data_IF_942444868594
#
_entry.id   IF_942444868594
#
_cell.length_a   1.000
_cell.length_b   1.000
_cell.length_c   1.000
_cell.angle_alpha   90.00
_cell.angle_beta   90.00
_cell.angle_gamma   90.00
#
_symmetry.space_group_name_H-M   'P 1'
#
loop_
_entity.id
_entity.type
_entity.pdbx_description
1 polymer ?
#
# COMPACT_ATOMS: atom_id res chain seq x y z
N UNK A 1 5.20 -39.40 14.83
CA UNK A 1 6.19 -39.25 13.31
C UNK A 1 6.42 -37.72 13.28
N UNK A 2 7.57 -37.88 13.56
CA UNK A 2 8.17 -36.21 12.97
C UNK A 2 8.10 -35.83 11.50
N UNK A 3 7.55 -34.77 11.19
CA UNK A 3 7.05 -34.45 9.56
C UNK A 3 8.46 -34.38 9.24
N UNK A 4 8.13 -34.87 8.04
CA UNK A 4 9.96 -34.55 7.13
C UNK A 4 9.90 -33.31 6.49
N UNK A 5 11.43 -32.52 6.72
CA UNK A 5 11.13 -31.12 6.23
C UNK A 5 11.34 -30.94 4.94
N UNK A 6 10.49 -29.59 4.10
CA UNK A 6 10.33 -30.02 2.76
C UNK A 6 11.30 -28.67 2.98
N UNK A 7 12.35 -29.20 1.81
CA UNK A 7 13.45 -27.86 1.04
C UNK A 7 12.88 -27.40 -0.28
N UNK A 8 12.66 -26.16 0.23
CA UNK A 8 11.99 -25.02 -1.18
C UNK A 8 13.11 -23.80 -1.51
N UNK A 9 13.39 -23.23 -2.61
CA UNK A 9 13.52 -22.25 -2.62
C UNK A 9 12.61 -20.97 -2.46
N UNK A 10 12.75 -20.26 -1.19
CA UNK A 10 11.94 -18.49 -0.89
C UNK A 10 12.71 -17.74 -0.81
N UNK A 11 12.08 -16.59 -0.69
CA UNK A 11 12.45 -15.06 -0.44
C UNK A 11 12.27 -15.16 1.08
N UNK A 12 13.01 -14.83 1.85
CA UNK A 12 12.80 -14.61 3.35
C UNK A 12 12.88 -12.69 3.84
N UNK A 13 11.97 -12.39 4.26
CA UNK A 13 11.82 -10.97 5.01
C UNK A 13 11.72 -10.91 6.21
N UNK A 14 12.73 -10.05 6.97
CA UNK A 14 12.42 -9.52 8.35
C UNK A 14 12.52 -8.16 8.07
N UNK A 15 11.43 -7.55 9.13
CA UNK A 15 11.03 -6.56 8.83
C UNK A 15 11.09 -5.94 11.23
N UNK A 16 11.65 -4.92 11.25
CA UNK A 16 11.75 -4.37 12.64
C UNK A 16 11.49 -3.19 12.57
N UNK A 17 10.82 -2.63 13.86
CA UNK A 17 10.49 -1.45 14.48
C UNK A 17 12.11 -0.66 14.81
N UNK A 18 12.31 0.74 14.67
CA UNK A 18 13.61 0.85 14.78
C UNK A 18 13.21 1.88 16.40
N UNK A 19 13.76 1.45 17.34
CA UNK A 19 13.31 2.78 18.67
C UNK A 19 12.23 2.06 19.26
N UNK A 20 12.04 1.08 19.12
CA UNK A 20 10.43 0.35 20.05
C UNK A 20 10.53 0.66 21.09
N UNK A 21 11.76 0.20 22.43
CA UNK A 21 11.54 0.58 23.79
C UNK A 21 11.42 1.87 23.99
N UNK A 22 12.55 2.97 22.79
CA UNK A 22 12.00 4.10 23.55
C UNK A 22 10.78 4.76 22.99
N UNK A 23 10.20 3.89 21.93
CA UNK A 23 8.57 5.11 21.96
C UNK A 23 8.07 4.39 23.15
N UNK A 24 7.91 3.26 23.53
CA UNK A 24 7.34 2.61 24.94
C UNK A 24 7.55 3.34 26.09
N UNK A 25 8.60 3.46 26.54
CA UNK A 25 9.37 4.27 27.44
C UNK A 25 8.82 5.64 27.39
N UNK A 26 8.84 7.00 26.53
CA UNK A 26 8.11 7.94 26.27
C UNK A 26 6.59 8.06 26.69
N UNK A 27 5.97 7.04 25.76
CA UNK A 27 4.22 7.54 25.52
C UNK A 27 3.84 6.55 26.92
N UNK A 28 4.27 5.14 27.46
CA UNK A 28 3.18 4.38 28.34
C UNK A 28 3.08 3.34 27.49
N UNK A 29 2.57 1.86 28.23
CA UNK A 29 2.26 0.88 27.24
C UNK A 29 0.85 0.72 26.69
N UNK A 30 0.48 1.69 28.04
CA UNK A 30 -1.49 2.24 27.28
C UNK A 30 -1.31 2.30 26.10
N UNK A 31 -0.80 3.22 25.79
CA UNK A 31 -0.71 3.63 24.34
C UNK A 31 0.31 3.62 23.04
N UNK A 32 1.12 3.19 23.54
CA UNK A 32 2.19 1.93 22.67
C UNK A 32 1.69 0.82 21.96
N UNK A 33 0.71 0.11 22.94
CA UNK A 33 0.51 -1.76 22.68
C UNK A 33 -0.60 -0.98 21.41
N UNK A 34 -1.61 -0.26 21.82
CA UNK A 34 -2.59 -0.23 20.46
C UNK A 34 -2.39 -0.15 19.06
N UNK A 35 -0.79 0.92 19.16
CA UNK A 35 -0.42 1.58 18.30
C UNK A 35 0.51 0.80 17.27
N UNK A 36 1.78 -0.41 18.32
CA UNK A 36 2.46 -1.41 17.81
C UNK A 36 1.17 -2.45 16.78
N UNK A 37 -0.32 -2.57 17.81
CA UNK A 37 -0.92 -3.65 17.02
C UNK A 37 -1.45 -3.65 15.63
N UNK A 38 -1.65 -1.87 15.41
CA UNK A 38 -2.22 -1.62 14.19
C UNK A 38 -1.21 -1.63 13.36
N UNK A 39 0.10 -0.89 13.89
CA UNK A 39 1.17 -0.91 12.84
C UNK A 39 1.64 -2.66 12.54
N UNK A 40 1.77 -3.42 13.00
CA UNK A 40 1.85 -4.84 13.23
C UNK A 40 0.98 -5.90 12.36
N UNK A 41 -0.48 -5.17 12.38
CA UNK A 41 -2.01 -5.46 11.21
C UNK A 41 -1.48 -5.37 9.81
N UNK A 42 -0.86 -4.13 9.90
CA UNK A 42 -0.63 -3.01 8.57
C UNK A 42 0.74 -3.64 7.54
N UNK A 43 1.32 -3.84 8.52
CA UNK A 43 2.84 -4.40 7.64
C UNK A 43 2.17 -6.03 7.42
N UNK A 44 1.55 -6.65 8.33
CA UNK A 44 1.22 -7.90 7.85
C UNK A 44 -0.05 -8.29 6.39
N UNK A 45 -0.60 -6.99 6.51
CA UNK A 45 -1.73 -6.82 5.02
C UNK A 45 -0.65 -6.45 4.32
N UNK A 46 0.06 -5.70 3.90
CA UNK A 46 1.27 -5.71 3.10
C UNK A 46 2.07 -6.99 2.40
N UNK A 47 2.22 -8.37 3.67
CA UNK A 47 2.49 -9.13 2.95
C UNK A 47 1.69 -9.68 2.58
N UNK A 48 0.47 -10.24 2.80
CA UNK A 48 -0.78 -10.78 1.98
C UNK A 48 -0.63 -9.77 1.10
N UNK A 49 -1.05 -8.66 0.95
CA UNK A 49 -1.33 -8.13 -0.44
C UNK A 49 -0.88 -8.52 -1.88
N UNK A 50 0.95 -9.50 -1.36
CA UNK A 50 1.51 -9.80 -2.62
C UNK A 50 1.77 -11.10 -2.57
N UNK A 51 0.54 -11.95 -1.80
CA UNK A 51 0.34 -13.61 -1.52
C UNK A 51 1.83 -14.09 -0.87
N UNK A 52 2.29 -13.30 0.23
CA UNK A 52 3.16 -13.64 1.08
C UNK A 52 2.95 -14.26 2.03
N UNK A 53 3.11 -15.17 3.11
CA UNK A 53 3.32 -15.43 4.35
C UNK A 53 3.37 -15.33 4.94
N UNK A 54 3.26 -14.43 6.21
CA UNK A 54 3.67 -14.47 7.80
C UNK A 54 3.70 -15.32 8.74
N UNK A 55 5.13 -15.58 8.46
CA UNK A 55 5.56 -16.50 9.38
C UNK A 55 5.44 -16.60 10.83
N UNK A 56 5.95 -15.29 11.44
CA UNK A 56 5.86 -15.11 13.10
C UNK A 56 5.78 -13.56 13.15
N UNK A 57 5.67 -13.48 14.53
CA UNK A 57 5.89 -12.06 14.78
C UNK A 57 7.08 -12.62 16.05
N UNK A 58 7.74 -11.20 15.75
CA UNK A 58 9.24 -11.26 16.48
C UNK A 58 8.91 -10.32 18.34
N UNK A 59 7.88 -9.72 18.19
CA UNK A 59 7.43 -8.84 19.04
C UNK A 59 6.93 -7.42 18.53
N UNK A 60 8.46 -6.67 17.97
CA UNK A 60 8.05 -5.41 16.99
C UNK A 60 8.42 -5.59 15.87
N UNK A 61 8.51 -7.02 15.36
CA UNK A 61 8.85 -7.54 13.95
C UNK A 61 8.14 -8.32 13.51
N UNK A 62 8.46 -8.65 12.15
CA UNK A 62 7.62 -10.25 11.29
C UNK A 62 8.34 -10.76 11.07
N UNK A 63 8.55 -11.90 10.65
CA UNK A 63 9.27 -12.48 9.91
C UNK A 63 8.25 -12.97 8.98
N UNK A 64 8.26 -12.77 7.04
CA UNK A 64 7.45 -13.41 6.48
C UNK A 64 8.23 -13.96 5.36
N UNK A 65 7.95 -14.73 4.69
CA UNK A 65 8.59 -15.63 2.97
C UNK A 65 7.55 -15.74 2.00
N UNK A 66 7.84 -15.44 0.83
CA UNK A 66 7.62 -15.25 -0.52
C UNK A 66 7.61 -16.27 -1.49
N UNK A 67 7.32 -16.85 -2.33
CA UNK A 67 7.93 -17.86 -3.68
C UNK A 67 8.18 -16.96 -4.29
N UNK A 68 8.43 -16.05 -4.23
CA UNK A 68 9.69 -15.02 -5.44
C UNK A 68 10.39 -13.58 -5.05
N UNK A 69 11.67 -13.81 -5.25
CA UNK A 69 12.26 -12.31 -4.92
C UNK A 69 11.54 -10.82 -5.15
N UNK A 70 11.15 -11.01 -6.67
CA UNK A 70 10.15 -9.78 -6.74
C UNK A 70 8.84 -9.53 -5.86
N UNK A 71 7.95 -10.66 -5.65
CA UNK A 71 7.25 -10.48 -4.59
C UNK A 71 7.66 -9.82 -3.00
N UNK A 72 8.67 -10.26 -2.60
CA UNK A 72 9.36 -10.00 -1.11
C UNK A 72 9.83 -8.80 -1.05
N UNK A 73 10.25 -8.02 -2.63
CA UNK A 73 10.84 -6.35 -2.59
C UNK A 73 9.42 -5.44 -2.54
N UNK A 74 8.49 -5.87 -2.95
CA UNK A 74 6.82 -5.56 -2.84
C UNK A 74 6.59 -5.27 -1.95
N UNK A 75 6.34 -6.52 -1.62
CA UNK A 75 6.27 -6.75 -0.09
C UNK A 75 7.18 -5.65 1.73
N UNK A 76 8.67 -6.14 0.86
CA UNK A 76 9.25 -4.94 1.88
C UNK A 76 8.78 -3.59 1.61
N UNK A 77 8.93 -3.00 0.67
CA UNK A 77 8.33 -1.27 0.01
C UNK A 77 6.97 -1.44 0.87
N UNK A 78 5.74 -2.13 0.45
CA UNK A 78 4.58 -2.56 1.03
C UNK A 78 4.32 -2.05 2.50
N UNK A 79 5.82 -2.59 3.54
CA UNK A 79 5.72 -2.58 4.75
C UNK A 79 6.39 -1.16 4.86
N UNK A 80 7.06 -0.90 4.44
CA UNK A 80 8.15 0.92 4.94
C UNK A 80 7.16 1.70 4.39
N UNK A 81 5.96 1.42 3.15
CA UNK A 81 4.76 2.31 3.34
C UNK A 81 4.18 2.33 4.30
N UNK A 82 3.35 0.66 4.78
CA UNK A 82 2.52 0.85 6.06
C UNK A 82 2.81 1.91 7.50
N UNK A 83 4.50 1.22 7.77
CA UNK A 83 5.09 2.08 9.03
C UNK A 83 5.29 3.57 8.06
N UNK A 84 5.19 3.79 7.40
CA UNK A 84 5.12 6.05 7.01
C UNK A 84 3.88 6.17 7.31
N UNK A 85 2.72 5.48 6.90
CA UNK A 85 1.53 5.70 6.82
C UNK A 85 1.09 5.67 8.38
N UNK A 86 1.46 5.20 9.37
CA UNK A 86 1.21 4.80 10.53
C UNK A 86 2.16 5.74 11.49
N UNK A 87 2.97 6.48 10.65
CA UNK A 87 3.60 7.56 11.92
C UNK A 87 2.30 8.78 12.42
N UNK A 88 2.39 8.80 13.42
CA UNK A 88 1.33 9.59 14.50
C UNK A 88 2.39 10.97 15.13
N UNK A 89 1.94 12.04 15.11
CA UNK A 89 2.71 12.97 15.80
C UNK A 89 2.00 12.72 17.26
N UNK A 90 3.31 13.11 18.28
CA UNK A 90 2.87 12.95 19.38
C UNK A 90 3.53 11.34 20.00
N UNK A 91 2.76 10.27 19.31
CA UNK A 91 3.04 8.55 19.59
C UNK A 91 4.26 8.10 19.12
N UNK A 92 4.59 8.07 17.77
CA UNK A 92 5.55 6.98 17.07
C UNK A 92 6.05 8.18 16.02
N UNK A 93 6.10 9.45 16.12
CA UNK A 93 6.89 10.41 15.12
C UNK A 93 8.02 10.00 14.67
N UNK A 94 8.98 9.52 15.48
CA UNK A 94 10.38 8.50 15.27
C UNK A 94 10.24 7.17 14.43
N UNK A 95 8.89 6.38 14.80
CA UNK A 95 8.99 5.35 14.35
C UNK A 95 9.56 5.21 12.60
N UNK A 96 10.32 4.02 13.06
CA UNK A 96 11.07 4.01 11.30
C UNK A 96 10.93 2.41 11.59
N UNK A 97 10.93 1.79 10.02
CA UNK A 97 11.09 0.31 10.32
C UNK A 97 12.39 -0.01 8.83
N UNK A 98 13.17 -0.80 9.59
CA UNK A 98 14.10 -1.72 8.99
C UNK A 98 14.01 -2.82 8.40
N UNK A 99 14.37 -2.88 7.38
CA UNK A 99 13.91 -4.43 6.30
C UNK A 99 14.77 -4.85 5.78
N UNK A 100 15.09 -6.37 5.71
CA UNK A 100 16.04 -7.61 5.61
C UNK A 100 15.50 -7.89 4.64
N UNK A 101 16.06 -8.48 3.54
CA UNK A 101 15.85 -9.45 2.27
C UNK A 101 16.92 -10.83 1.94
N UNK A 102 16.47 -11.94 1.90
CA UNK A 102 17.44 -12.83 1.32
C UNK A 102 16.52 -13.72 0.51
N UNK A 103 17.15 -14.41 -0.16
CA UNK A 103 16.78 -15.36 -1.09
C UNK A 103 17.25 -16.73 -1.21
N UNK A 104 17.02 -17.87 -0.99
CA UNK A 104 17.88 -19.23 -1.49
C UNK A 104 16.66 -20.29 -0.76
N UNK A 105 17.55 -21.73 -0.95
CA UNK A 105 16.66 -22.97 0.04
C UNK A 105 16.66 -23.07 1.39
N UNK A 106 15.28 -22.77 1.88
CA UNK A 106 14.80 -22.89 2.87
C UNK A 106 14.32 -24.07 3.27
N UNK A 107 14.61 -24.94 4.66
CA UNK A 107 13.47 -26.36 4.91
C UNK A 107 12.35 -25.99 6.05
N UNK A 108 11.20 -26.49 5.33
CA UNK A 108 10.01 -25.76 6.23
C UNK A 108 9.87 -27.24 7.20
N UNK A 109 9.27 -26.62 8.06
CA UNK A 109 9.31 -27.75 9.16
C UNK A 109 8.10 -27.22 10.53
N UNK A 110 7.08 -28.08 10.78
CA UNK A 110 6.17 -27.47 11.75
C UNK A 110 5.89 -26.05 11.43
N UNK A 111 5.40 -25.36 10.21
CA UNK A 111 5.28 -24.01 9.71
C UNK A 111 6.31 -23.27 10.69
N UNK A 112 7.55 -23.58 10.50
CA UNK A 112 8.63 -22.49 10.55
C UNK A 112 9.63 -22.52 9.54
N UNK A 113 10.74 -21.52 9.40
CA UNK A 113 11.37 -21.77 8.20
C UNK A 113 12.44 -21.82 8.53
N UNK A 114 13.58 -22.58 8.33
CA UNK A 114 14.85 -22.84 8.81
C UNK A 114 16.29 -22.90 7.56
N UNK A 115 17.20 -22.26 7.84
CA UNK A 115 18.65 -21.96 6.29
C UNK A 115 19.21 -20.65 6.59
N UNK A 116 20.56 -20.34 6.02
CA UNK A 116 21.11 -19.72 5.84
C UNK A 116 20.37 -18.58 5.13
N UNK A 117 19.57 -18.53 4.35
CA UNK A 117 18.58 -17.20 4.09
C UNK A 117 17.91 -16.29 5.23
N UNK A 118 17.62 -17.01 5.96
CA UNK A 118 16.77 -16.95 7.56
C UNK A 118 17.58 -16.09 7.55
N UNK A 119 18.63 -16.54 8.21
CA UNK A 119 19.80 -16.17 8.97
C UNK A 119 20.55 -14.84 8.53
N UNK A 120 20.79 -15.05 7.27
CA UNK A 120 20.88 -13.82 6.10
C UNK A 120 19.96 -12.30 6.44
N UNK A 121 18.44 -12.93 5.85
CA UNK A 121 17.94 -11.27 6.04
C UNK A 121 17.53 -11.27 7.29
N UNK A 122 17.91 -11.70 8.78
CA UNK A 122 17.72 -10.91 9.62
C UNK A 122 19.24 -10.50 10.00
N UNK A 123 19.99 -10.73 9.48
CA UNK A 123 21.20 -9.91 9.98
C UNK A 123 21.43 -8.77 8.97
N UNK A 124 21.00 -8.77 7.71
CA UNK A 124 20.38 -7.79 6.90
C UNK A 124 19.80 -6.79 7.74
N UNK A 125 18.51 -7.56 7.76
CA UNK A 125 17.51 -6.34 8.51
C UNK A 125 18.13 -5.59 9.82
N UNK A 126 18.71 -6.27 10.80
CA UNK A 126 19.77 -5.51 11.86
C UNK A 126 20.79 -4.40 11.23
N UNK A 127 21.26 -4.68 10.35
CA UNK A 127 22.24 -4.31 9.58
C UNK A 127 21.40 -2.59 8.80
N UNK A 128 20.51 -3.05 8.46
CA UNK A 128 19.67 -1.62 7.82
C UNK A 128 19.57 0.05 8.65
N UNK A 129 20.01 0.41 7.92
CA UNK A 129 19.72 1.71 8.50
C UNK A 129 18.19 2.07 8.87
N UNK A 130 17.94 3.15 9.71
CA UNK A 130 16.73 3.64 10.08
C UNK A 130 16.03 4.10 8.69
N UNK A 131 14.40 3.36 8.09
CA UNK A 131 14.06 3.61 6.66
C UNK A 131 14.54 2.58 5.62
N UNK A 132 15.17 2.32 5.77
CA UNK A 132 16.17 1.24 4.67
C UNK A 132 15.29 -0.68 4.50
N UNK A 133 15.89 -0.64 3.88
CA UNK A 133 15.21 -1.71 2.88
C UNK A 133 16.66 -2.36 2.36
N UNK A 134 17.77 -3.25 2.97
CA UNK A 134 18.46 -4.04 2.48
C UNK A 134 18.41 -5.58 1.81
N UNK A 135 18.89 -5.50 0.74
CA UNK A 135 18.87 -7.25 -0.07
C UNK A 135 20.18 -7.60 -0.08
N UNK A 136 20.39 -9.46 0.05
CA UNK A 136 21.49 -10.07 -0.68
C UNK A 136 20.90 -9.73 -2.25
N UNK A 137 21.96 -9.14 -2.91
CA UNK A 137 22.02 -9.13 -4.66
C UNK A 137 21.78 -9.88 -5.10
N UNK A 138 21.46 -11.26 -4.72
CA UNK A 138 21.05 -12.35 -5.35
C UNK A 138 19.77 -11.64 -5.45
N UNK A 139 18.87 -11.55 -4.56
CA UNK A 139 17.19 -10.76 -4.46
C UNK A 139 17.18 -9.96 -5.70
N UNK A 140 18.12 -9.36 -6.20
CA UNK A 140 18.27 -7.95 -6.85
C UNK A 140 18.14 -8.58 -8.65
N UNK A 141 19.36 -9.69 -8.57
CA UNK A 141 19.94 -10.31 -9.73
C UNK A 141 18.44 -11.29 -10.36
N UNK A 142 17.67 -12.25 -9.02
CA UNK A 142 16.57 -12.96 -9.36
C UNK A 142 15.10 -12.12 -9.90
N UNK A 143 14.67 -10.98 -9.10
CA UNK A 143 13.81 -10.19 -9.17
C UNK A 143 13.76 -9.32 -10.84
N UNK A 144 15.38 -9.16 -11.49
CA UNK A 144 15.81 -8.97 -12.68
C UNK A 144 14.72 -8.29 -13.40
N UNK A 145 13.90 -7.83 -14.57
CA UNK A 145 12.72 -7.14 -14.74
C UNK A 145 11.82 -6.95 -14.69
N UNK A 146 11.46 -7.85 -13.44
CA UNK A 146 10.08 -8.24 -13.10
C UNK A 146 9.71 -7.22 -11.86
N UNK A 147 10.99 -6.08 -11.71
CA UNK A 147 10.94 -5.24 -10.52
C UNK A 147 10.72 -3.63 -10.99
N UNK A 148 10.16 -2.74 -10.58
CA UNK A 148 10.17 -1.18 -11.11
C UNK A 148 10.71 -0.46 -9.88
N UNK A 149 11.56 -1.48 -9.08
CA UNK A 149 12.13 -0.75 -7.77
C UNK A 149 13.57 -0.36 -8.37
N UNK A 150 14.20 0.78 -7.49
CA UNK A 150 15.79 1.33 -7.61
C UNK A 150 16.72 0.96 -6.91
N UNK A 151 17.82 0.33 -7.10
CA UNK A 151 18.81 -0.51 -6.62
C UNK A 151 20.19 0.84 -6.21
N UNK A 152 20.36 0.78 -4.87
CA UNK A 152 21.73 1.07 -4.69
C UNK A 152 22.41 0.19 -3.72
N UNK A 153 23.74 0.38 -4.52
CA UNK A 153 24.99 -0.80 -4.03
C UNK A 153 25.45 0.21 -2.63
N UNK A 154 25.49 -1.18 -1.64
CA UNK A 154 26.22 -0.76 0.04
C UNK A 154 27.30 -1.78 -0.38
N UNK A 155 27.71 -2.48 -0.94
CA UNK A 155 28.57 -3.32 -1.18
C UNK A 155 28.51 -4.69 -0.23
N UNK A 156 29.95 -5.30 0.09
CA UNK A 156 29.97 -6.22 0.70
C UNK A 156 29.68 -6.60 2.48
N UNK A 157 28.72 -6.67 3.10
CA UNK A 157 28.62 -6.79 4.73
C UNK A 157 29.32 -7.57 5.22
N UNK A 158 29.72 -7.63 6.22
CA UNK A 158 30.27 -8.53 6.94
C UNK A 158 29.25 -8.97 8.02
N UNK A 159 28.56 -10.30 8.12
CA UNK A 159 27.28 -10.85 8.96
C UNK A 159 27.80 -11.22 9.85
N UNK A 160 27.16 -11.20 11.05
CA UNK A 160 27.51 -12.02 12.63
C UNK A 160 27.00 -13.58 12.48
N UNK A 161 27.85 -14.42 11.92
CA UNK A 161 27.72 -15.93 12.10
C UNK A 161 27.94 -16.63 10.60
N UNK A 162 27.81 -15.34 9.37
CA UNK A 162 28.06 -16.04 8.24
C UNK A 162 29.58 -16.33 8.02
N UNK A 163 29.97 -16.80 7.59
CA UNK A 163 31.57 -17.09 6.72
C UNK A 163 32.15 -16.21 5.76
N UNK A 164 31.02 -15.46 4.83
CA UNK A 164 31.52 -14.98 3.77
C UNK A 164 30.68 -13.58 4.12
N UNK A 165 31.30 -12.50 3.16
CA UNK A 165 30.57 -11.28 3.06
C UNK A 165 29.68 -11.36 2.53
N UNK A 166 28.38 -10.92 2.81
CA UNK A 166 27.57 -10.64 1.93
C UNK A 166 27.34 -9.35 1.16
N UNK A 167 27.38 -9.59 -0.28
CA UNK A 167 26.85 -8.59 -1.45
C UNK A 167 25.89 -7.97 -0.93
N UNK A 168 25.41 -6.71 -0.28
CA UNK A 168 24.08 -6.05 -0.33
C UNK A 168 23.88 -4.81 -1.19
N UNK A 169 22.60 -4.89 -1.43
CA UNK A 169 22.20 -3.53 -2.07
C UNK A 169 20.98 -3.15 -1.40
N UNK A 170 21.01 -1.98 -1.23
CA UNK A 170 19.95 -0.66 -0.17
C UNK A 170 18.54 -0.90 -1.67
N UNK A 171 17.61 -1.71 -1.55
CA UNK A 171 16.47 -0.78 -2.09
C UNK A 171 15.83 0.26 -2.04
N UNK A 172 15.39 1.41 -2.79
CA UNK A 172 15.38 2.80 -3.19
C UNK A 172 13.13 2.16 -2.74
N UNK A 173 12.79 3.13 -2.08
CA UNK A 173 11.29 3.10 -1.83
C UNK A 173 11.08 4.67 -1.38
N UNK A 174 9.64 5.12 -1.84
CA UNK A 174 9.17 5.96 -1.48
C UNK A 174 7.83 5.56 -0.94
N UNK A 175 7.18 6.71 0.08
CA UNK A 175 6.05 6.88 0.96
C UNK A 175 4.88 6.44 -0.69
N UNK A 176 3.52 5.53 -0.16
CA UNK A 176 2.67 5.62 -0.74
C UNK A 176 2.30 7.24 -1.24
N UNK A 177 2.11 7.69 -2.40
CA UNK A 177 1.78 9.10 -2.15
C UNK A 177 0.36 9.02 -1.81
N UNK A 178 0.37 9.96 -0.45
CA UNK A 178 -0.67 10.20 0.50
C UNK A 178 -1.71 10.73 -0.68
N UNK A 179 -3.16 9.90 -0.73
CA UNK A 179 -3.63 9.66 -2.26
C UNK A 179 -4.36 11.58 -1.90
N UNK A 180 -4.59 11.86 -3.53
CA UNK A 180 -5.05 13.65 -3.37
C UNK A 180 -6.28 13.34 -2.45
N UNK A 181 -5.48 13.97 -1.37
CA UNK A 181 -7.67 14.12 -0.58
C UNK A 181 -8.09 15.16 -1.37
N UNK A 182 -8.58 14.99 -1.85
CA UNK A 182 -9.99 15.79 -2.41
C UNK A 182 -11.26 16.10 -1.12
N UNK A 183 -10.83 16.40 0.32
CA UNK A 183 -11.83 16.95 0.92
C UNK A 183 -13.15 17.25 0.42
N UNK A 184 -12.88 18.01 -0.64
CA UNK A 184 -13.74 18.62 -1.61
C UNK A 184 -14.96 17.28 -2.06
N UNK A 185 -16.14 17.73 -2.17
CA UNK A 185 -17.29 16.49 -2.67
C UNK A 185 -17.25 16.75 -3.94
N UNK A 186 -17.38 15.88 -4.98
CA UNK A 186 -17.34 16.27 -6.32
C UNK A 186 -18.67 17.38 -6.76
N UNK A 187 -18.32 18.01 -7.67
CA UNK A 187 -19.51 18.64 -8.07
C UNK A 187 -20.71 18.54 -8.20
N UNK A 188 -20.74 17.04 -9.02
CA UNK A 188 -22.34 16.19 -9.08
C UNK A 188 -22.99 15.64 -7.95
N UNK A 189 -21.96 15.63 -6.54
CA UNK A 189 -22.72 15.34 -5.44
C UNK A 189 -22.89 16.63 -4.81
N UNK A 190 -22.09 17.71 -4.68
CA UNK A 190 -21.77 18.74 -4.20
C UNK A 190 -23.30 19.70 -3.73
N UNK A 191 -24.34 19.61 -5.13
CA UNK A 191 -25.34 20.17 -5.43
C UNK A 191 -26.61 19.16 -4.93
N UNK A 192 -26.43 18.44 -4.37
CA UNK A 192 -27.23 17.40 -3.98
C UNK A 192 -26.74 17.70 -2.02
N UNK A 193 -26.18 18.41 -1.87
CA UNK A 193 -26.04 18.97 -0.35
C UNK A 193 -26.52 19.57 0.05
N UNK A 194 -27.38 21.19 -0.92
CA UNK A 194 -27.97 21.76 -0.84
C UNK A 194 -29.05 21.77 0.90
N UNK A 195 -29.32 22.08 1.90
CA UNK A 195 -30.43 22.03 2.70
C UNK A 195 -30.22 21.18 3.84
N UNK A 196 -31.10 21.42 5.11
CA UNK A 196 -31.00 20.26 5.77
C UNK A 196 -31.36 18.88 5.68
N UNK A 197 -30.51 18.22 5.84
CA UNK A 197 -30.48 16.37 5.87
C UNK A 197 -32.19 15.59 7.23
N UNK A 198 -32.87 15.57 6.68
CA UNK A 198 -34.08 14.96 7.56
C UNK A 198 -34.40 14.16 7.59
N UNK A 199 -34.16 12.84 8.50
CA UNK A 199 -35.54 11.90 8.64
C UNK A 199 -34.25 10.50 8.23
N UNK A 200 -33.06 10.66 7.84
CA UNK A 200 -32.50 9.50 7.56
C UNK A 200 -31.00 9.78 8.50
N UNK A 201 -31.04 10.23 9.57
CA UNK A 201 -29.79 10.79 10.08
C UNK A 201 -29.29 9.60 10.08
N UNK A 202 -29.92 8.50 11.18
CA UNK A 202 -29.33 7.21 11.68
C UNK A 202 -28.75 6.45 10.62
N UNK A 203 -29.64 6.23 9.86
CA UNK A 203 -29.56 5.37 8.57
C UNK A 203 -27.74 5.68 8.41
N UNK A 204 -27.67 7.57 7.85
CA UNK A 204 -26.75 7.22 7.32
C UNK A 204 -25.36 7.26 8.61
N UNK A 205 -25.65 7.48 9.65
CA UNK A 205 -24.57 7.49 10.70
C UNK A 205 -24.08 5.67 10.74
N UNK A 206 -25.19 4.99 10.69
CA UNK A 206 -24.83 3.36 10.55
C UNK A 206 -23.85 3.34 9.58
N UNK A 207 -24.68 3.52 8.74
CA UNK A 207 -23.25 3.00 7.21
C UNK A 207 -22.20 3.84 7.36
N UNK A 208 -21.93 4.95 7.92
CA UNK A 208 -20.67 5.86 8.11
C UNK A 208 -19.66 5.21 8.97
N UNK A 209 -20.01 4.48 9.94
CA UNK A 209 -20.19 3.24 10.77
C UNK A 209 -19.42 2.15 10.41
N UNK A 210 -20.02 1.96 9.44
CA UNK A 210 -19.75 0.32 8.76
C UNK A 210 -18.65 1.02 8.04
N UNK A 211 -18.42 1.42 7.30
CA UNK A 211 -18.15 2.26 6.60
C UNK A 211 -16.05 2.59 6.92
N UNK A 212 -16.31 3.20 7.98
CA UNK A 212 -15.30 3.10 9.08
C UNK A 212 -14.20 1.85 9.86
N UNK A 213 -15.15 1.18 10.06
CA UNK A 213 -15.02 -0.23 10.33
C UNK A 213 -14.76 -1.29 9.26
N UNK A 214 -14.38 -0.74 8.10
CA UNK A 214 -14.02 -1.33 7.04
C UNK A 214 -14.92 -2.81 6.66
N UNK A 215 -16.21 -3.20 7.25
CA UNK A 215 -16.89 -4.45 6.62
C UNK A 215 -17.57 -4.38 5.76
N UNK A 216 -17.66 -3.30 4.87
CA UNK A 216 -18.32 -3.47 3.02
C UNK A 216 -17.69 -2.96 2.21
N UNK A 217 -17.77 -3.80 1.30
CA UNK A 217 -17.21 -3.36 -0.14
C UNK A 217 -17.84 -2.54 -0.96
N UNK A 218 -19.33 -2.93 -1.27
CA UNK A 218 -20.21 -1.89 -1.68
C UNK A 218 -21.74 -1.64 -1.31
N UNK A 219 -22.21 -0.58 -1.52
CA UNK A 219 -23.42 -0.34 -0.81
C UNK A 219 -24.33 -0.11 -2.12
N UNK A 220 -25.93 -0.63 -1.75
CA UNK A 220 -26.69 -0.56 -3.18
C UNK A 220 -27.77 0.45 -2.36
N UNK A 221 -27.86 1.48 -3.14
CA UNK A 221 -28.96 2.49 -2.50
C UNK A 221 -30.04 2.68 -3.99
N UNK A 222 -31.40 1.86 -3.48
CA UNK A 222 -32.95 1.60 -4.23
C UNK A 222 -33.77 2.29 -3.49
N UNK A 223 -34.71 2.57 -4.47
CA UNK A 223 -36.14 3.34 -4.18
C UNK A 223 -36.98 4.12 -5.05
N UNK A 224 -37.79 4.53 -4.41
CA UNK A 224 -38.92 5.06 -4.91
C UNK A 224 -38.25 6.24 -5.91
N UNK A 225 -38.92 6.66 -7.08
CA UNK A 225 -38.40 8.11 -7.53
C UNK A 225 -38.71 9.56 -6.58
N UNK A 226 -37.56 10.04 -6.43
CA UNK A 226 -37.98 11.45 -5.60
C UNK A 226 -37.90 10.98 -4.29
N UNK A 227 -37.83 10.24 -3.44
CA UNK A 227 -37.17 9.32 -2.08
C UNK A 227 -36.57 10.18 -1.68
N UNK A 228 -35.18 10.87 -2.27
CA UNK A 228 -33.92 11.30 -1.56
C UNK A 228 -32.73 10.20 -1.84
N UNK A 229 -32.72 9.47 -2.70
CA UNK A 229 -31.55 8.55 -2.70
C UNK A 229 -30.43 9.42 -3.05
N UNK A 230 -30.55 10.06 -4.64
CA UNK A 230 -29.14 10.92 -4.59
C UNK A 230 -28.42 11.85 -3.23
N UNK A 231 -29.59 12.32 -2.43
CA UNK A 231 -29.72 13.40 -1.02
C UNK A 231 -28.56 12.06 -0.10
N UNK A 232 -29.36 11.05 -0.36
CA UNK A 232 -28.63 10.38 0.97
C UNK A 232 -27.19 9.93 0.96
N UNK A 233 -27.05 9.37 -0.57
CA UNK A 233 -26.13 9.53 -0.89
C UNK A 233 -24.44 10.06 -0.74
N UNK A 234 -25.27 11.41 -1.31
CA UNK A 234 -24.36 12.63 -1.20
C UNK A 234 -24.20 12.97 0.02
N UNK A 235 -25.15 13.05 1.17
CA UNK A 235 -24.66 13.25 2.61
C UNK A 235 -23.44 12.57 2.77
N UNK A 236 -23.83 10.72 2.86
CA UNK A 236 -23.22 9.73 3.53
C UNK A 236 -21.68 10.19 2.69
N UNK A 237 -21.78 10.47 1.09
CA UNK A 237 -19.66 11.08 0.84
C UNK A 237 -19.75 12.33 1.47
N UNK A 238 -20.50 13.36 2.07
CA UNK A 238 -20.08 14.50 2.17
C UNK A 238 -19.47 13.94 3.78
N UNK A 239 -19.72 13.05 4.66
CA UNK A 239 -19.49 12.47 6.39
C UNK A 239 -17.98 12.08 5.46
N UNK A 240 -18.30 11.49 4.57
CA UNK A 240 -16.97 10.49 4.64
C UNK A 240 -15.65 11.40 4.08
N UNK A 241 -15.97 12.74 2.55
CA UNK A 241 -15.25 13.50 2.64
C UNK A 241 -14.08 14.28 3.72
N UNK A 242 -15.30 14.64 4.80
CA UNK A 242 -15.31 15.26 6.21
C UNK A 242 -13.72 14.39 6.78
N UNK A 243 -13.53 13.14 6.15
CA UNK A 243 -12.97 12.44 6.88
C UNK A 243 -11.26 12.61 6.27
N UNK A 244 -11.18 12.90 5.11
CA UNK A 244 -10.64 13.12 3.93
C UNK A 244 -10.54 12.16 3.11
N UNK A 245 -11.46 11.32 3.14
CA UNK A 245 -11.60 10.14 2.01
C UNK A 245 -11.97 11.20 0.53
N UNK A 246 -11.37 9.65 -0.16
CA UNK A 246 -11.43 10.63 -1.80
C UNK A 246 -12.76 9.78 -2.40
N UNK A 247 -13.50 10.85 -2.51
CA UNK A 247 -15.04 10.86 -3.24
C UNK A 247 -14.69 11.04 -4.51
N UNK A 248 -15.08 10.17 -5.52
CA UNK A 248 -15.24 10.34 -7.11
C UNK A 248 -16.85 9.90 -7.34
N UNK A 249 -17.48 10.44 -8.23
CA UNK A 249 -18.44 10.16 -8.57
C UNK A 249 -18.37 10.23 -10.49
N UNK A 250 -19.67 8.79 -10.63
CA UNK A 250 -20.06 8.82 -12.37
C UNK A 250 -21.33 8.72 -12.21
N UNK A 251 -21.80 9.14 -13.14
CA UNK A 251 -22.98 8.82 -13.90
C UNK A 251 -23.36 7.80 -15.24
N UNK A 252 -24.54 7.29 -14.88
CA UNK A 252 -25.03 6.34 -15.89
C UNK A 252 -26.39 6.78 -16.01
N UNK A 253 -26.41 7.17 -17.38
CA UNK A 253 -27.42 7.99 -18.11
C UNK A 253 -27.77 6.56 -19.20
N UNK A 254 -29.53 6.39 -19.69
CA UNK A 254 -30.12 5.71 -20.03
C UNK A 254 -29.00 5.52 -21.80
N UNK A 255 -28.61 6.45 -22.01
CA UNK A 255 -27.78 6.72 -23.47
C UNK A 255 -26.77 6.04 -23.68
N UNK A 256 -26.53 5.05 -24.71
CA UNK A 256 -26.23 4.13 -24.89
C UNK A 256 -24.33 4.47 -25.23
N UNK A 257 -24.22 5.72 -25.59
CA UNK A 257 -22.96 5.89 -26.41
C UNK A 257 -21.98 6.27 -25.58
N UNK A 258 -21.60 5.89 -24.15
CA UNK A 258 -20.91 5.81 -23.91
C UNK A 258 -20.57 4.97 -21.99
N UNK A 259 -20.32 3.81 -22.31
CA UNK A 259 -20.29 2.34 -22.09
C UNK A 259 -19.29 2.64 -20.78
N UNK A 260 -18.13 3.48 -20.81
CA UNK A 260 -17.10 4.02 -19.78
C UNK A 260 -17.34 5.05 -18.98
N UNK A 261 -18.72 6.37 -19.11
CA UNK A 261 -18.73 7.68 -18.84
C UNK A 261 -18.94 7.36 -17.16
N UNK A 262 -19.64 6.41 -16.36
CA UNK A 262 -19.58 6.26 -14.89
C UNK A 262 -18.00 6.38 -14.28
N UNK A 263 -17.04 5.88 -14.91
CA UNK A 263 -15.34 5.36 -14.89
C UNK A 263 -14.76 6.96 -15.15
N UNK A 264 -14.81 7.77 -16.20
CA UNK A 264 -14.38 8.61 -16.87
C UNK A 264 -14.62 10.02 -15.80
N UNK A 265 -16.22 9.79 -15.92
CA UNK A 265 -16.85 11.16 -14.86
C UNK A 265 -15.94 10.89 -13.72
N UNK A 266 -15.88 9.61 -13.01
CA UNK A 266 -15.72 9.47 -11.74
C UNK A 266 -13.65 9.78 -11.40
N UNK A 267 -13.01 9.45 -12.68
CA UNK A 267 -11.56 8.75 -12.26
C UNK A 267 -10.86 10.46 -12.71
N UNK A 268 -11.40 11.27 -14.09
CA UNK A 268 -10.55 12.45 -14.48
C UNK A 268 -10.38 13.14 -13.70
N UNK A 269 -11.05 13.55 -12.44
CA UNK A 269 -11.15 14.96 -11.76
C UNK A 269 -9.83 14.87 -10.63
N UNK A 270 -9.42 12.89 -10.10
CA UNK A 270 -8.73 12.31 -9.54
C UNK A 270 -7.16 12.59 -10.16
N UNK A 271 -7.66 12.13 -11.46
CA UNK A 271 -5.83 12.12 -12.28
C UNK A 271 -6.04 13.49 -12.66
N UNK A 272 -6.48 14.32 -12.82
CA UNK A 272 -6.24 15.96 -12.96
C UNK A 272 -6.24 16.45 -11.69
N UNK A 273 -5.90 15.93 -10.67
CA UNK A 273 -5.23 16.63 -9.14
C UNK A 273 -3.97 15.96 -8.84
N UNK A 274 -3.53 14.93 -9.30
CA UNK A 274 -2.75 14.28 -9.12
C UNK A 274 -1.27 15.45 -10.00
N UNK A 275 0.01 14.93 -8.43
CA UNK A 275 1.20 15.51 -8.72
C UNK A 275 1.36 15.03 -10.18
N UNK A 276 2.32 16.04 -11.10
CA UNK A 276 3.01 15.63 -12.03
C UNK A 276 4.19 14.56 -12.15
N UNK A 277 4.77 14.43 -11.35
CA UNK A 277 5.46 13.13 -11.05
C UNK A 277 4.98 11.93 -10.99
N UNK A 278 3.77 12.07 -9.99
CA UNK A 278 2.54 10.68 -10.12
C UNK A 278 2.05 10.01 -11.06
N UNK A 279 1.68 11.12 -11.93
CA UNK A 279 1.04 11.47 -13.09
C UNK A 279 1.58 10.71 -14.37
N UNK A 280 3.12 11.07 -14.07
CA UNK A 280 3.96 10.44 -15.20
C UNK A 280 4.37 9.21 -15.02
N UNK A 281 4.69 8.92 -13.62
CA UNK A 281 4.64 7.32 -13.43
C UNK A 281 3.54 6.25 -13.49
N UNK A 282 2.41 6.82 -13.27
CA UNK A 282 1.29 6.19 -13.14
C UNK A 282 0.67 6.05 -14.91
N UNK A 283 0.38 7.00 -15.42
CA UNK A 283 -0.06 7.59 -16.70
C UNK A 283 0.67 6.66 -17.79
N UNK A 284 2.06 7.04 -17.49
CA UNK A 284 3.21 7.11 -18.49
C UNK A 284 3.54 5.05 -18.80
N UNK A 285 3.33 4.29 -17.65
CA UNK A 285 3.09 2.55 -17.87
C UNK A 285 2.05 1.90 -19.14
N UNK A 286 0.97 3.00 -19.55
CA UNK A 286 0.28 2.61 -20.14
C UNK A 286 -0.42 3.46 -21.54
N UNK A 287 0.85 3.58 -22.15
CA UNK A 287 0.55 4.54 -23.53
C UNK A 287 -0.31 3.92 -24.16
N UNK A 288 -0.77 2.89 -24.56
CA UNK A 288 -1.51 2.02 -25.30
C UNK A 288 -2.77 2.17 -24.84
N UNK A 289 -3.58 2.93 -23.55
CA UNK A 289 -4.81 2.78 -23.04
C UNK A 289 -4.98 4.11 -22.39
N UNK A 290 -4.27 4.84 -23.54
CA UNK A 290 -4.51 6.72 -23.17
C UNK A 290 -6.30 7.05 -24.48
N UNK A 291 -6.72 5.98 -25.27
CA UNK A 291 -7.89 6.33 -25.31
C UNK A 291 -8.93 6.33 -24.15
N UNK A 292 -8.99 5.97 -23.36
CA UNK A 292 -10.16 5.34 -22.70
C UNK A 292 -10.39 6.85 -21.17
N UNK A 293 -9.86 7.16 -20.90
CA UNK A 293 -9.49 8.65 -19.77
C UNK A 293 -9.66 9.84 -19.88
N UNK A 294 -9.54 10.29 -21.17
CA UNK A 294 -9.73 11.58 -21.35
C UNK A 294 -10.69 12.06 -22.71
N UNK A 295 -11.78 12.07 -22.41
CA UNK A 295 -13.03 12.70 -23.17
C UNK A 295 -12.62 13.92 -22.89
N UNK A 296 -11.51 14.89 -24.23
CA UNK A 296 -11.71 16.20 -23.57
C UNK A 296 -10.91 16.57 -24.88
N UNK A 297 -11.54 17.19 -25.76
CA UNK A 297 -11.03 18.00 -27.03
C UNK A 297 -9.57 18.93 -26.92
N UNK A 298 -8.68 18.30 -26.80
CA UNK A 298 -7.05 19.25 -26.80
C UNK A 298 -6.91 18.45 -28.20
N UNK A 299 -6.41 19.57 -28.85
CA UNK A 299 -5.71 19.77 -29.98
C UNK A 299 -4.44 19.06 -29.89
N UNK A 300 -4.02 17.77 -30.63
CA UNK A 300 -2.68 16.95 -30.71
C UNK A 300 -1.80 17.46 -31.21
N UNK A 301 -0.76 18.10 -30.88
CA UNK A 301 0.72 18.29 -31.71
C UNK A 301 1.24 16.86 -31.41
N UNK A 302 1.19 16.32 -32.87
CA UNK A 302 1.57 15.32 -33.33
C UNK A 302 3.25 15.13 -33.66
N UNK A 303 3.95 14.74 -32.85
CA UNK A 303 5.56 14.72 -33.02
C UNK A 303 5.83 13.33 -34.04
N UNK A 304 5.10 13.07 -35.00
CA UNK A 304 5.54 11.60 -35.55
C UNK A 304 5.77 13.06 -36.86
N UNK A 305 6.49 13.38 -37.30
CA UNK A 305 6.87 13.76 -38.82
C UNK A 305 8.15 13.27 -39.26
N UNK A 306 8.57 11.92 -39.90
CA UNK A 306 10.07 11.62 -40.07
C UNK A 306 10.83 13.11 -41.54
N UNK A 307 11.94 13.33 -40.37
CA UNK A 307 12.58 14.67 -41.28
C UNK A 307 12.90 13.53 -42.67
N UNK A 308 12.56 13.48 -43.53
CA UNK A 308 13.32 14.00 -44.51
C UNK A 308 14.35 14.81 -44.47
#
# INVERSE_FOLDING_TARGET
>A
MRGLATTSTRAVVFCDIVGSTEIRTRVGDSVADPWFEQLMTAISNAVLEVDGLVVKSLGDGVMAVFKSASAALQGAVGMQQAGEAHRSKGVAESARLRVGVSIGDVAELDADWSGLPVVEAARLCACAGSNEIYASDVVRLLAGSRTDHQFEAVGSLELKGLAEPVATTRVLWHPRPSGITSAALPAALSTAVTGPFVGREQLAADCFDEWKAGTWRGLLVAGEPGIGKTRFVAELCNRMAGTGANVAAGRCDEDIAAAYRPWTDALDPLVAAMPPSLRRRECGRHRSRRALVTGGRGHWFDAATPRQ
#
